data_IF_467412784713
#
_entry.id   IF_467412784713
#
_cell.length_a   1.000
_cell.length_b   1.000
_cell.length_c   1.000
_cell.angle_alpha   90.00
_cell.angle_beta   90.00
_cell.angle_gamma   90.00
#
_symmetry.space_group_name_H-M   'P 1'
#
loop_
_entity.id
_entity.type
_entity.pdbx_description
1 polymer ?
#
# COMPACT_ATOMS: atom_id res chain seq x y z
N UNK A 1 40.39 8.18 -3.14
CA UNK A 1 41.51 7.79 -3.93
C UNK A 1 40.77 8.24 -5.41
N UNK A 2 38.79 8.92 -5.22
CA UNK A 2 38.66 9.20 -6.57
C UNK A 2 39.19 10.61 -7.52
N UNK A 3 40.38 11.09 -7.37
CA UNK A 3 41.36 11.65 -7.84
C UNK A 3 42.33 11.29 -7.97
N UNK A 4 42.41 10.26 -8.57
CA UNK A 4 43.56 9.49 -8.90
C UNK A 4 43.31 8.87 -9.66
N UNK A 5 43.34 8.40 -11.67
CA UNK A 5 42.90 8.22 -12.35
C UNK A 5 43.09 6.50 -12.48
N UNK A 6 44.81 6.39 -12.20
CA UNK A 6 45.05 4.40 -12.40
C UNK A 6 45.48 4.14 -11.45
N UNK A 7 45.60 3.29 -10.39
CA UNK A 7 45.83 2.69 -9.13
C UNK A 7 47.05 1.19 -10.32
N UNK A 8 48.09 1.89 -10.22
CA UNK A 8 49.09 0.37 -10.61
C UNK A 8 49.39 -0.68 -9.58
N UNK A 9 49.28 -0.66 -8.34
CA UNK A 9 49.52 -1.22 -7.47
C UNK A 9 48.94 -1.10 -5.60
N UNK A 10 48.52 -2.16 -4.79
CA UNK A 10 48.24 -2.01 -3.92
C UNK A 10 48.94 -3.26 -2.88
N UNK A 11 50.02 -2.29 -1.95
CA UNK A 11 50.84 -3.24 -1.09
C UNK A 11 50.25 -3.69 0.00
N UNK A 12 49.70 -4.75 0.17
CA UNK A 12 49.61 -5.19 1.66
C UNK A 12 50.45 -5.55 2.65
N UNK A 13 51.05 -4.94 3.39
CA UNK A 13 51.98 -5.32 4.65
C UNK A 13 52.15 -5.97 5.48
N UNK A 14 52.81 -6.90 5.65
CA UNK A 14 52.53 -8.08 6.80
C UNK A 14 53.75 -7.94 7.45
N UNK A 15 54.06 -8.79 8.32
CA UNK A 15 54.98 -9.63 9.31
C UNK A 15 54.73 -11.32 8.58
N UNK A 16 56.48 -11.90 8.59
CA UNK A 16 56.25 -13.38 8.21
C UNK A 16 56.01 -14.36 9.07
N UNK A 17 56.00 -13.75 11.01
CA UNK A 17 56.09 -14.54 11.83
C UNK A 17 54.56 -14.85 12.61
N UNK A 18 53.48 -14.20 11.92
CA UNK A 18 52.40 -14.08 12.03
C UNK A 18 51.32 -15.70 11.60
N UNK A 19 51.67 -16.54 12.18
CA UNK A 19 51.13 -17.96 12.40
C UNK A 19 49.72 -18.23 11.98
N UNK A 20 48.99 -17.05 12.45
CA UNK A 20 47.48 -16.95 12.74
C UNK A 20 46.94 -15.33 12.30
N UNK A 21 46.18 -15.27 10.57
CA UNK A 21 45.71 -14.05 10.88
C UNK A 21 44.61 -13.51 11.55
N UNK A 22 45.11 -12.36 12.27
CA UNK A 22 43.76 -11.58 13.24
C UNK A 22 42.54 -11.53 12.54
N UNK A 23 41.31 -12.15 13.50
CA UNK A 23 39.86 -11.37 13.27
C UNK A 23 39.48 -10.11 12.41
N UNK A 24 40.63 -9.27 12.50
CA UNK A 24 40.33 -8.02 12.27
C UNK A 24 41.30 -7.98 10.81
N UNK A 25 42.20 -8.45 10.68
CA UNK A 25 43.29 -8.67 9.12
C UNK A 25 42.00 -8.94 8.04
N UNK A 26 41.70 -10.47 8.53
CA UNK A 26 41.01 -10.82 7.40
C UNK A 26 39.70 -10.39 6.98
N UNK A 27 39.06 -9.77 8.12
CA UNK A 27 37.60 -8.40 8.35
C UNK A 27 38.24 -7.29 6.89
N UNK A 28 39.70 -7.12 7.46
CA UNK A 28 39.99 -5.93 6.53
C UNK A 28 40.17 -6.31 4.97
N UNK A 29 40.80 -7.36 5.18
CA UNK A 29 41.04 -7.78 3.32
C UNK A 29 39.37 -7.82 2.74
N UNK A 30 38.87 -8.62 3.37
CA UNK A 30 37.49 -8.66 3.05
C UNK A 30 36.24 -7.50 2.36
N UNK A 31 36.34 -6.73 3.55
CA UNK A 31 35.97 -5.19 3.49
C UNK A 31 36.71 -4.93 2.22
N UNK A 32 38.19 -4.24 2.48
CA UNK A 32 38.60 -3.95 0.67
C UNK A 32 38.52 -5.04 -0.48
N UNK A 33 38.24 -5.65 -0.39
CA UNK A 33 38.05 -6.47 -1.66
C UNK A 33 36.31 -6.50 -1.90
N UNK A 34 35.45 -6.11 -0.72
CA UNK A 34 34.00 -5.74 -1.00
C UNK A 34 33.74 -4.50 -1.94
N UNK A 35 34.46 -3.38 -1.89
CA UNK A 35 34.44 -2.01 -2.54
C UNK A 35 35.06 -2.15 -3.63
N UNK A 36 36.44 -2.80 -4.20
CA UNK A 36 37.30 -3.09 -5.16
C UNK A 36 36.48 -3.53 -6.36
N UNK A 37 36.64 -2.83 -7.51
CA UNK A 37 36.25 -3.73 -8.24
C UNK A 37 37.34 -5.29 -8.43
N UNK A 38 37.32 -5.66 -9.42
CA UNK A 38 37.84 -7.18 -9.59
C UNK A 38 38.71 -7.21 -10.48
N UNK A 39 39.40 -6.02 -11.20
CA UNK A 39 40.22 -5.47 -11.79
C UNK A 39 41.54 -5.20 -10.94
N UNK A 40 41.15 -4.51 -9.79
CA UNK A 40 42.02 -3.78 -8.95
C UNK A 40 42.84 -5.42 -7.90
N UNK A 41 42.00 -6.36 -7.85
CA UNK A 41 42.63 -7.61 -7.04
C UNK A 41 43.77 -7.92 -8.13
N UNK A 42 44.12 -7.51 -9.50
CA UNK A 42 45.25 -7.88 -10.05
C UNK A 42 46.35 -7.05 -10.04
N UNK A 43 46.07 -6.04 -9.20
CA UNK A 43 47.47 -4.97 -8.64
C UNK A 43 47.67 -5.26 -7.60
N UNK A 44 47.10 -6.41 -6.51
CA UNK A 44 47.63 -6.53 -5.37
C UNK A 44 48.62 -7.36 -5.11
N UNK A 45 49.51 -7.01 -4.38
CA UNK A 45 50.93 -7.28 -3.92
C UNK A 45 51.16 -7.61 -2.33
N UNK A 46 51.63 -8.50 -1.98
CA UNK A 46 52.36 -8.72 -0.79
C UNK A 46 53.85 -8.33 -0.08
N UNK A 47 53.75 -7.27 0.82
CA UNK A 47 54.90 -7.06 1.07
C UNK A 47 55.38 -7.59 2.90
N UNK A 48 56.07 -9.24 2.96
CA UNK A 48 56.66 -9.25 4.40
C UNK A 48 58.16 -8.21 4.65
N UNK A 49 57.42 -7.74 5.49
CA UNK A 49 58.34 -6.77 6.21
C UNK A 49 59.05 -7.78 7.54
N UNK A 50 60.13 -7.19 8.17
CA UNK A 50 61.12 -7.78 9.18
C UNK A 50 61.05 -9.12 8.76
N UNK A 51 61.39 -9.44 7.07
CA UNK A 51 61.76 -10.29 6.96
C UNK A 51 63.31 -11.76 7.22
N UNK A 52 64.14 -10.72 7.96
CA UNK A 52 65.24 -11.54 7.97
C UNK A 52 65.42 -12.28 9.41
N UNK A 53 63.95 -12.71 10.24
CA UNK A 53 64.43 -13.06 11.25
C UNK A 53 63.67 -14.84 10.21
N UNK A 54 63.22 -14.51 8.99
CA UNK A 54 62.79 -16.06 8.07
C UNK A 54 63.85 -15.82 6.85
N UNK A 55 65.03 -15.22 7.11
CA UNK A 55 65.66 -15.46 6.20
C UNK A 55 65.40 -14.68 5.03
N UNK A 56 64.30 -13.81 4.55
CA UNK A 56 63.68 -13.27 3.38
C UNK A 56 62.67 -14.09 2.97
N UNK A 57 61.98 -14.75 3.71
CA UNK A 57 61.01 -15.70 2.91
C UNK A 57 59.75 -15.20 4.26
N UNK A 58 58.32 -15.44 3.13
CA UNK A 58 57.38 -15.22 3.70
C UNK A 58 56.65 -16.02 4.76
N UNK A 59 57.54 -16.90 5.57
CA UNK A 59 57.47 -17.93 6.99
C UNK A 59 56.01 -18.06 7.01
N UNK A 60 55.37 -18.45 8.50
CA UNK A 60 54.30 -18.69 8.66
C UNK A 60 52.78 -18.31 8.54
N UNK A 61 53.04 -17.24 8.11
CA UNK A 61 51.88 -15.76 7.71
C UNK A 61 51.59 -17.09 5.76
N UNK A 62 52.53 -17.28 5.34
CA UNK A 62 52.50 -17.47 3.76
C UNK A 62 50.93 -18.68 3.92
N UNK A 63 51.18 -19.92 4.83
CA UNK A 63 50.39 -20.76 4.67
C UNK A 63 48.59 -20.18 5.37
N UNK A 64 48.98 -19.43 6.24
CA UNK A 64 47.93 -18.78 6.46
C UNK A 64 46.79 -17.96 5.55
N UNK A 65 47.56 -16.99 4.82
CA UNK A 65 47.00 -16.35 4.07
C UNK A 65 46.75 -16.82 2.45
N UNK A 66 47.46 -18.02 2.16
CA UNK A 66 46.83 -19.07 1.12
C UNK A 66 45.74 -19.63 0.89
N UNK A 67 45.37 -20.17 3.19
CA UNK A 67 44.20 -20.89 3.02
C UNK A 67 42.96 -19.72 2.95
N UNK A 68 43.11 -18.63 3.20
CA UNK A 68 42.61 -17.35 3.73
C UNK A 68 41.49 -17.01 1.86
N UNK A 69 42.85 -16.58 0.91
CA UNK A 69 42.93 -16.27 -0.31
C UNK A 69 42.26 -17.33 -1.22
N UNK A 70 42.22 -18.69 -0.63
CA UNK A 70 41.84 -19.70 -1.00
C UNK A 70 39.87 -20.15 -1.01
N UNK A 71 39.48 -19.30 0.59
CA UNK A 71 38.21 -19.34 1.11
C UNK A 71 37.89 -18.27 -0.15
N UNK A 72 38.54 -17.05 -0.57
CA UNK A 72 37.62 -16.30 -0.77
C UNK A 72 36.95 -16.51 -2.72
N UNK A 73 38.57 -17.23 -3.32
CA UNK A 73 37.90 -17.58 -4.58
C UNK A 73 37.11 -18.51 -4.70
N UNK A 74 37.02 -19.12 -3.17
CA UNK A 74 35.69 -20.16 -3.79
C UNK A 74 34.38 -19.19 -3.58
N UNK A 75 34.28 -18.80 -2.43
CA UNK A 75 32.62 -17.99 -2.10
C UNK A 75 32.62 -16.67 -3.10
N UNK A 76 33.72 -16.00 -3.86
CA UNK A 76 33.44 -14.59 -4.39
C UNK A 76 34.20 -14.73 -6.15
N UNK A 77 34.91 -15.97 -6.46
CA UNK A 77 35.27 -16.38 -7.55
C UNK A 77 36.78 -14.78 -7.84
N UNK A 78 36.99 -14.00 -6.58
CA UNK A 78 38.47 -13.40 -6.87
C UNK A 78 39.56 -13.97 -6.09
N UNK A 79 40.33 -14.42 -7.36
CA UNK A 79 41.59 -14.92 -7.59
C UNK A 79 42.81 -13.67 -7.49
N UNK A 80 43.57 -13.76 -6.62
CA UNK A 80 44.62 -13.07 -5.96
C UNK A 80 46.01 -14.40 -5.24
N UNK A 81 46.72 -14.57 -6.12
CA UNK A 81 47.99 -15.24 -6.12
C UNK A 81 48.86 -14.97 -5.45
N UNK A 82 49.25 -15.73 -4.50
CA UNK A 82 50.22 -15.88 -3.74
C UNK A 82 51.16 -16.15 -4.32
N UNK A 83 51.97 -15.62 -5.66
CA UNK A 83 52.78 -16.53 -6.13
C UNK A 83 54.66 -15.42 -5.81
N UNK A 84 55.52 -15.91 -6.49
CA UNK A 84 56.74 -15.07 -6.08
C UNK A 84 57.12 -13.80 -7.28
N UNK A 85 56.23 -13.65 -7.98
CA UNK A 85 55.97 -12.24 -8.58
C UNK A 85 54.95 -11.55 -7.98
N UNK A 86 54.40 -11.92 -6.93
CA UNK A 86 53.42 -11.35 -5.86
C UNK A 86 53.25 -10.42 -4.78
N UNK A 87 54.59 -11.86 -4.48
CA UNK A 87 55.08 -11.83 -2.85
C UNK A 87 56.87 -11.00 -2.82
N UNK A 88 56.75 -9.72 -1.86
CA UNK A 88 57.76 -9.74 -1.95
C UNK A 88 58.41 -9.31 -0.33
N UNK A 89 59.73 -9.62 0.26
CA UNK A 89 60.20 -9.83 1.36
C UNK A 89 61.32 -9.17 1.93
N UNK A 90 61.09 -8.08 2.50
CA UNK A 90 62.03 -6.54 2.79
C UNK A 90 61.83 -6.87 4.25
N UNK A 91 63.18 -5.98 4.86
CA UNK A 91 63.64 -5.24 6.18
C UNK A 91 64.35 -4.31 5.99
N UNK A 92 63.92 -3.81 7.05
CA UNK A 92 64.00 -1.71 7.51
C UNK A 92 64.91 -2.02 8.66
N UNK A 93 66.00 -2.57 9.09
CA UNK A 93 67.21 -2.48 9.96
C UNK A 93 68.44 -1.98 9.51
N UNK A 94 68.38 -2.26 8.34
CA UNK A 94 69.61 -1.36 7.45
C UNK A 94 69.20 0.28 8.14
N UNK A 95 67.89 0.74 7.66
CA UNK A 95 67.18 2.30 7.84
C UNK A 95 67.16 2.36 9.88
N UNK A 96 67.37 1.32 10.39
CA UNK A 96 67.22 1.66 11.67
C UNK A 96 68.92 1.69 12.43
N UNK A 97 70.15 0.71 11.80
CA UNK A 97 71.26 1.24 12.02
C UNK A 97 71.24 2.37 11.64
N UNK A 98 71.31 3.34 10.41
CA UNK A 98 71.60 4.25 9.95
C UNK A 98 70.55 5.85 11.18
N UNK A 99 69.49 4.90 11.55
CA UNK A 99 69.65 6.23 12.88
C UNK A 99 70.27 5.83 14.24
N UNK A 100 70.46 5.07 13.86
CA UNK A 100 71.06 4.82 15.45
C UNK A 100 72.47 5.42 15.44
N UNK A 101 73.43 5.37 14.11
CA UNK A 101 75.20 6.03 13.58
C UNK A 101 74.35 7.29 14.07
N UNK A 102 73.50 7.97 13.26
CA UNK A 102 72.60 9.37 13.58
C UNK A 102 72.97 9.76 14.74
N UNK A 103 72.33 9.15 15.58
CA UNK A 103 71.67 9.17 17.62
C UNK A 103 73.34 9.41 17.61
N UNK A 104 74.47 8.77 17.29
CA UNK A 104 76.11 8.82 17.88
C UNK A 104 76.40 7.47 18.56
N UNK A 105 75.39 6.52 18.61
CA UNK A 105 75.16 5.22 18.98
C UNK A 105 76.75 4.37 17.52
N UNK A 106 77.49 4.06 18.74
CA UNK A 106 78.84 3.46 18.02
C UNK A 106 78.73 1.50 18.32
N UNK A 107 78.08 1.34 19.38
CA UNK A 107 78.17 -0.32 19.59
C UNK A 107 77.84 -1.13 18.46
N UNK A 108 76.66 -0.49 17.60
CA UNK A 108 76.11 -1.00 16.89
C UNK A 108 77.30 -1.31 15.17
N UNK A 109 78.18 -0.38 15.13
CA UNK A 109 79.35 -0.28 13.77
C UNK A 109 79.84 -1.60 13.64
N UNK A 110 79.95 -2.73 14.76
CA UNK A 110 80.18 -3.80 14.23
C UNK A 110 79.86 -4.73 13.32
N UNK A 111 78.91 -4.46 13.47
CA UNK A 111 77.75 -5.47 12.68
C UNK A 111 77.72 -4.52 11.38
N UNK A 112 77.55 -3.62 10.75
CA UNK A 112 77.50 -3.05 9.84
C UNK A 112 77.36 -3.86 8.31
N UNK A 113 78.15 -5.00 8.55
CA UNK A 113 78.33 -5.73 7.40
C UNK A 113 76.61 -6.54 6.95
N UNK A 114 76.15 -6.74 8.21
CA UNK A 114 74.88 -7.45 8.11
C UNK A 114 73.86 -6.53 8.43
N UNK A 115 74.20 -5.26 8.11
CA UNK A 115 72.64 -4.42 8.17
C UNK A 115 73.15 -4.43 6.78
N UNK A 116 74.21 -4.11 5.94
CA UNK A 116 74.27 -4.06 4.63
C UNK A 116 73.70 -5.35 3.75
N UNK A 117 74.00 -6.33 4.00
CA UNK A 117 73.32 -7.25 3.38
C UNK A 117 72.25 -7.13 3.06
N UNK A 118 71.16 -6.87 4.40
CA UNK A 118 70.22 -6.40 4.58
C UNK A 118 69.56 -5.66 3.88
N UNK A 119 70.42 -4.39 3.68
CA UNK A 119 70.10 -3.39 2.61
C UNK A 119 69.96 -3.58 1.30
N UNK A 120 70.85 -4.46 0.65
CA UNK A 120 70.84 -4.77 -0.35
C UNK A 120 69.81 -5.94 -0.76
N UNK A 121 69.69 -6.53 0.02
CA UNK A 121 68.28 -7.60 -0.37
C UNK A 121 67.26 -6.62 -0.44
N UNK A 122 66.40 -6.00 0.37
CA UNK A 122 65.10 -5.22 0.76
C UNK A 122 65.56 -4.08 -0.87
N UNK A 123 66.52 -3.72 -1.09
CA UNK A 123 66.40 -2.64 -2.00
C UNK A 123 65.99 -3.63 -3.69
N UNK A 124 66.94 -4.57 -3.64
CA UNK A 124 66.42 -5.77 -4.91
C UNK A 124 65.51 -5.92 -4.79
N UNK A 125 64.86 -6.56 -4.12
CA UNK A 125 63.29 -6.82 -3.77
C UNK A 125 62.36 -5.59 -4.24
N UNK A 126 62.52 -4.53 -3.59
CA UNK A 126 61.88 -3.26 -4.29
C UNK A 126 61.72 -3.24 -5.51
N UNK A 127 63.27 -2.95 -5.98
CA UNK A 127 63.10 -2.79 -7.28
C UNK A 127 61.74 -3.98 -8.00
N UNK A 128 62.09 -5.42 -7.65
CA UNK A 128 61.58 -6.34 -8.11
C UNK A 128 60.05 -5.90 -8.54
N UNK A 129 59.83 -5.12 -7.38
CA UNK A 129 58.47 -4.83 -6.98
C UNK A 129 58.01 -3.70 -8.16
N UNK A 130 58.37 -2.57 -7.89
CA UNK A 130 58.55 -1.64 -9.14
C UNK A 130 58.08 -2.14 -10.72
N UNK A 131 59.31 -3.32 -11.22
CA UNK A 131 59.38 -3.66 -12.17
C UNK A 131 58.08 -4.42 -12.30
N UNK A 132 57.45 -5.33 -11.35
CA UNK A 132 56.12 -5.79 -11.97
C UNK A 132 55.17 -5.09 -11.81
N UNK A 133 55.23 -4.15 -11.27
CA UNK A 133 54.06 -2.76 -11.22
C UNK A 133 54.20 -1.98 -12.72
N UNK A 134 55.05 -2.24 -13.52
CA UNK A 134 55.40 -1.69 -14.87
C UNK A 134 55.11 -2.56 -15.84
N UNK A 135 54.70 -4.03 -15.56
CA UNK A 135 54.27 -4.62 -16.12
C UNK A 135 52.99 -4.90 -16.17
N UNK A 136 52.19 -5.19 -15.04
CA UNK A 136 50.85 -4.97 -15.17
C UNK A 136 49.61 -3.99 -15.36
N UNK A 137 48.74 -3.98 -16.05
CA UNK A 137 47.79 -3.40 -16.41
C UNK A 137 47.35 -2.29 -15.39
N UNK A 138 47.21 -1.05 -15.12
CA UNK A 138 47.09 -0.29 -14.12
C UNK A 138 45.58 -0.15 -14.03
N UNK A 139 45.13 -0.41 -12.99
CA UNK A 139 44.01 -0.44 -12.74
C UNK A 139 43.13 0.93 -12.66
N UNK A 140 41.75 1.09 -13.64
CA UNK A 140 41.04 2.47 -13.48
C UNK A 140 40.37 2.38 -12.50
N UNK A 141 40.65 3.55 -11.84
CA UNK A 141 40.07 3.79 -10.73
C UNK A 141 38.19 4.41 -10.49
N UNK A 142 37.97 4.83 -11.64
CA UNK A 142 36.66 5.59 -12.13
C UNK A 142 35.54 4.08 -12.02
N UNK A 143 36.21 3.10 -12.53
CA UNK A 143 35.39 1.48 -12.57
C UNK A 143 35.13 1.38 -11.05
N UNK A 144 36.04 1.38 -10.11
CA UNK A 144 35.76 1.14 -8.60
C UNK A 144 35.13 2.43 -7.91
N UNK A 145 34.76 3.60 -8.04
CA UNK A 145 33.72 4.74 -7.62
C UNK A 145 32.50 4.45 -8.40
N UNK A 146 32.62 3.83 -9.89
CA UNK A 146 31.35 3.65 -10.65
C UNK A 146 30.65 2.37 -9.83
N UNK A 147 31.16 1.25 -9.56
CA UNK A 147 30.51 0.30 -8.79
C UNK A 147 29.96 0.55 -6.83
N UNK A 148 30.88 1.09 -6.52
CA UNK A 148 30.59 1.65 -5.44
C UNK A 148 29.32 2.97 -5.45
N UNK A 149 29.42 3.99 -6.42
CA UNK A 149 28.18 4.94 -6.98
C UNK A 149 26.62 3.90 -6.95
N UNK A 150 26.85 2.69 -8.15
CA UNK A 150 26.01 2.11 -7.94
C UNK A 150 25.35 1.21 -6.71
N UNK A 151 26.45 0.70 -6.18
CA UNK A 151 25.85 0.04 -4.60
C UNK A 151 25.11 1.04 -3.90
N UNK A 152 25.34 2.40 -4.00
CA UNK A 152 25.16 3.38 -2.75
C UNK A 152 23.69 3.65 -3.47
N UNK A 153 23.61 3.90 -5.04
CA UNK A 153 22.45 3.85 -5.70
C UNK A 153 21.61 2.98 -4.82
N UNK A 154 21.43 1.60 -5.57
CA UNK A 154 20.95 0.66 -4.95
C UNK A 154 20.47 0.84 -3.46
N UNK A 155 21.14 1.08 -2.52
CA UNK A 155 20.88 1.06 -0.59
C UNK A 155 19.92 2.27 -0.41
N UNK A 156 20.26 3.37 -1.62
CA UNK A 156 19.50 4.55 -1.07
C UNK A 156 18.25 4.34 -1.65
N UNK A 157 18.24 3.47 -2.50
CA UNK A 157 16.72 3.23 -3.73
C UNK A 157 15.82 2.20 -3.02
N UNK A 158 15.97 1.34 -2.00
CA UNK A 158 15.40 0.56 -1.57
C UNK A 158 14.95 0.66 -0.86
N UNK A 159 15.05 2.04 0.44
CA UNK A 159 14.11 2.44 0.82
C UNK A 159 12.47 3.06 0.44
N UNK A 160 12.96 4.34 -0.34
CA UNK A 160 11.44 4.82 -0.98
C UNK A 160 11.01 3.67 -2.06
N UNK A 161 11.42 2.74 -2.62
CA UNK A 161 11.04 1.44 -2.96
C UNK A 161 9.84 1.04 -2.07
N UNK A 162 10.88 0.10 -0.77
CA UNK A 162 9.98 0.09 0.54
C UNK A 162 8.71 0.98 0.58
N UNK A 163 9.03 1.94 0.51
CA UNK A 163 7.54 3.24 1.18
C UNK A 163 7.09 3.02 0.01
N UNK A 164 6.70 3.47 -1.20
CA UNK A 164 6.15 2.80 -2.56
C UNK A 164 5.57 1.52 -2.45
N UNK A 165 5.74 0.52 -2.32
CA UNK A 165 5.16 -0.64 -2.38
C UNK A 165 4.40 -0.42 -0.70
N UNK A 166 4.19 0.07 0.69
CA UNK A 166 3.88 -0.17 1.54
C UNK A 166 2.52 0.87 1.20
N UNK A 167 2.86 2.09 0.36
CA UNK A 167 1.59 2.97 0.02
C UNK A 167 0.88 2.57 -0.84
N UNK A 168 1.42 1.68 -1.88
CA UNK A 168 0.21 0.65 -3.02
C UNK A 168 -0.42 -0.32 -2.47
N UNK A 169 0.16 -0.80 -1.23
CA UNK A 169 -0.58 -1.83 -0.58
C UNK A 169 -1.62 -1.53 0.28
N UNK A 170 -1.44 -0.20 0.83
CA UNK A 170 -2.66 0.52 1.63
C UNK A 170 -3.46 1.44 0.67
N UNK A 171 -3.10 1.90 -0.17
CA UNK A 171 -4.19 2.35 -1.17
C UNK A 171 -5.07 1.07 -1.50
N UNK A 172 -4.24 0.12 -2.00
CA UNK A 172 -4.96 -1.21 -2.51
C UNK A 172 -6.40 -1.53 -1.01
N UNK A 173 -5.81 -1.77 -0.12
CA UNK A 173 -6.70 -2.43 0.90
C UNK A 173 -7.38 -0.82 1.04
N UNK A 174 -7.71 0.17 1.05
CA UNK A 174 -8.47 0.93 1.30
C UNK A 174 -9.67 0.77 -0.05
N UNK A 175 -9.05 1.24 -1.27
CA UNK A 175 -9.54 0.63 -2.26
C UNK A 175 -10.69 -0.37 -1.92
N UNK A 176 -10.30 -1.66 -1.44
CA UNK A 176 -11.26 -3.11 -1.38
C UNK A 176 -12.24 -2.60 -0.35
N UNK A 177 -11.69 -2.04 0.87
CA UNK A 177 -12.55 -1.37 1.91
C UNK A 177 -13.65 -0.55 1.38
N UNK A 178 -13.12 -0.03 0.51
CA UNK A 178 -14.42 1.33 0.06
C UNK A 178 -15.45 0.36 -1.02
N UNK A 179 -14.87 -0.95 -1.45
CA UNK A 179 -15.20 -1.62 -2.86
C UNK A 179 -16.70 -2.29 -1.56
N UNK A 180 -15.76 -3.02 -0.61
CA UNK A 180 -17.08 -3.71 -0.07
C UNK A 180 -17.86 -3.04 0.92
N UNK A 181 -17.81 -1.49 1.17
CA UNK A 181 -18.66 -0.14 1.27
C UNK A 181 -19.64 -0.43 0.49
N UNK A 182 -19.43 0.04 -1.04
CA UNK A 182 -20.53 -0.28 -2.45
C UNK A 182 -21.00 -1.46 -2.05
N UNK A 183 -20.23 -2.76 -1.89
CA UNK A 183 -21.24 -3.72 -2.54
C UNK A 183 -21.75 -3.90 -1.40
N UNK A 184 -21.85 -3.22 -0.12
CA UNK A 184 -22.66 -3.74 0.98
C UNK A 184 -23.99 -2.53 0.68
N UNK A 185 -23.81 -1.40 0.22
CA UNK A 185 -24.71 -0.21 -0.32
C UNK A 185 -25.75 -0.62 -1.86
N UNK A 186 -24.71 -1.71 -2.37
CA UNK A 186 -25.43 -2.45 -4.00
C UNK A 186 -26.25 -3.84 -3.42
N UNK A 187 -25.78 -4.96 -2.47
CA UNK A 187 -26.92 -5.37 -1.44
C UNK A 187 -27.61 -5.09 -0.98
N UNK A 188 -27.66 -3.48 -0.29
CA UNK A 188 -28.62 -2.89 0.23
C UNK A 188 -30.01 -2.27 -1.00
N UNK A 189 -28.96 -2.13 -2.03
CA UNK A 189 -30.06 -1.67 -3.12
C UNK A 189 -30.62 -2.91 -4.04
N UNK A 190 -30.46 -4.40 -3.79
CA UNK A 190 -30.69 -5.32 -4.03
C UNK A 190 -32.03 -6.07 -2.77
N UNK A 191 -31.91 -5.18 -1.76
CA UNK A 191 -32.66 -5.07 -0.24
C UNK A 191 -33.47 -4.58 -0.54
N UNK A 192 -33.70 -2.89 -1.40
CA UNK A 192 -34.64 -1.92 -1.98
C UNK A 192 -35.70 -2.80 -2.86
N UNK A 193 -35.15 -3.94 -4.17
CA UNK A 193 -36.05 -4.22 -4.96
C UNK A 193 -36.61 -4.98 -4.52
N UNK A 194 -36.49 -6.08 -3.39
CA UNK A 194 -37.36 -6.28 -2.53
C UNK A 194 -38.47 -5.80 -1.71
N UNK A 195 -38.21 -4.30 -1.54
CA UNK A 195 -39.64 -3.55 -1.03
C UNK A 195 -39.86 -2.57 -1.83
N UNK A 196 -39.62 -2.82 -3.43
CA UNK A 196 -40.31 -2.25 -4.33
C UNK A 196 -41.78 -2.37 -4.14
N UNK A 197 -42.77 -2.98 -3.91
CA UNK A 197 -43.89 -3.19 -3.75
C UNK A 197 -44.66 -3.16 -2.65
N UNK A 198 -45.14 -1.80 -2.08
CA UNK A 198 -45.68 -1.65 -0.97
C UNK A 198 -47.34 -1.14 -1.35
N UNK A 199 -47.68 -2.33 -0.48
CA UNK A 199 -49.25 -2.08 0.10
C UNK A 199 -49.97 -0.81 -0.23
N UNK A 200 -50.87 -0.30 -0.73
CA UNK A 200 -51.29 0.75 -1.18
C UNK A 200 -52.60 0.60 -0.96
N UNK A 201 -53.34 0.95 -0.06
CA UNK A 201 -54.66 0.90 0.56
C UNK A 201 -55.74 1.87 -0.63
N UNK A 202 -56.58 1.19 -1.41
CA UNK A 202 -57.44 2.07 -2.49
C UNK A 202 -58.80 1.75 -2.22
N UNK A 203 -59.41 2.98 -2.19
CA UNK A 203 -61.02 2.83 -1.93
C UNK A 203 -61.52 2.16 -3.11
N UNK A 204 -62.66 1.19 -2.74
CA UNK A 204 -63.49 0.47 -3.88
C UNK A 204 -64.77 0.96 -3.51
N UNK A 205 -65.28 1.04 -4.39
CA UNK A 205 -66.97 1.12 -4.33
C UNK A 205 -67.96 0.26 -5.01
N UNK A 206 -69.09 -0.21 -4.23
CA UNK A 206 -69.62 -1.50 -4.62
C UNK A 206 -71.43 -0.65 -4.81
N UNK A 207 -71.96 -0.66 -5.78
CA UNK A 207 -73.11 0.10 -5.67
C UNK A 207 -74.10 -0.08 -4.61
N UNK A 208 -74.87 0.21 -4.01
CA UNK A 208 -76.35 0.31 -3.33
C UNK A 208 -77.41 0.29 -3.68
N UNK A 209 -78.79 -0.54 -3.76
CA UNK A 209 -80.17 -0.41 -4.62
C UNK A 209 -80.70 0.93 -3.30
N UNK A 210 -80.03 1.15 -2.71
CA UNK A 210 -80.59 2.67 -1.45
C UNK A 210 -79.80 3.75 -1.23
N UNK A 211 -80.88 4.57 -0.90
CA UNK A 211 -79.44 5.96 -0.52
C UNK A 211 -79.00 5.92 1.18
N UNK A 212 -77.93 5.84 1.36
CA UNK A 212 -77.29 5.70 2.39
C UNK A 212 -77.14 7.15 3.21
N UNK A 213 -77.40 7.61 4.00
CA UNK A 213 -76.90 9.09 4.74
C UNK A 213 -75.64 9.18 5.59
N UNK A 214 -74.05 9.98 4.67
CA UNK A 214 -73.13 9.94 5.22
C UNK A 214 -73.05 11.30 5.81
N UNK A 215 -71.48 11.62 6.47
CA UNK A 215 -71.61 12.62 6.58
C UNK A 215 -69.87 13.62 6.17
N UNK A 216 -69.96 14.15 5.35
CA UNK A 216 -68.94 15.34 4.56
C UNK A 216 -67.71 15.87 5.51
N UNK A 217 -68.07 16.32 7.04
CA UNK A 217 -67.61 17.10 7.80
C UNK A 217 -65.92 16.03 8.49
N UNK A 218 -65.04 16.96 8.39
CA UNK A 218 -63.29 16.47 8.33
C UNK A 218 -63.31 15.28 9.38
N UNK A 219 -64.48 15.35 10.49
CA UNK A 219 -64.05 14.79 11.75
C UNK A 219 -64.54 13.39 11.41
N UNK A 220 -65.77 13.61 10.20
CA UNK A 220 -66.23 11.97 10.21
C UNK A 220 -65.58 11.57 8.32
N UNK A 221 -64.69 12.28 7.94
CA UNK A 221 -64.43 11.54 6.43
C UNK A 221 -62.88 11.23 6.91
N UNK A 222 -62.43 10.45 5.75
CA UNK A 222 -60.91 10.51 6.05
C UNK A 222 -60.74 10.45 4.15
N UNK A 223 -59.95 11.53 4.09
CA UNK A 223 -58.95 11.81 2.49
C UNK A 223 -57.33 10.97 2.56
N UNK A 224 -58.04 9.90 1.37
CA UNK A 224 -56.92 9.63 1.30
C UNK A 224 -56.44 9.82 -0.49
N UNK A 225 -55.22 9.98 -0.47
CA UNK A 225 -54.61 9.84 -1.99
C UNK A 225 -54.62 8.80 -2.71
N UNK A 226 -54.73 8.53 -3.76
CA UNK A 226 -54.45 7.49 -4.97
C UNK A 226 -53.38 7.68 -5.49
N UNK A 227 -52.59 6.05 -5.87
CA UNK A 227 -51.47 6.28 -5.82
C UNK A 227 -51.30 6.37 -7.18
N UNK A 228 -50.15 7.39 -7.40
CA UNK A 228 -49.38 7.81 -8.51
C UNK A 228 -50.14 8.99 -9.18
N UNK A 229 -50.93 9.38 -8.45
CA UNK A 229 -51.95 10.33 -8.87
C UNK A 229 -52.23 11.58 -7.91
N UNK A 230 -52.28 12.87 -8.06
CA UNK A 230 -52.93 14.00 -7.74
C UNK A 230 -54.11 14.08 -6.98
N UNK A 231 -54.40 12.76 -7.17
CA UNK A 231 -56.28 12.84 -7.08
C UNK A 231 -57.03 12.42 -5.72
N UNK A 232 -57.33 13.25 -4.89
CA UNK A 232 -57.61 12.58 -3.50
C UNK A 232 -58.87 11.59 -3.65
N UNK A 233 -59.21 11.01 -2.46
CA UNK A 233 -60.27 9.72 -2.43
C UNK A 233 -60.66 10.15 -1.06
N UNK A 234 -62.42 10.57 -1.33
CA UNK A 234 -62.91 10.50 0.21
C UNK A 234 -63.78 9.69 0.69
N UNK A 235 -63.02 8.73 1.71
CA UNK A 235 -63.77 7.55 2.41
C UNK A 235 -64.76 8.31 3.77
N UNK A 236 -66.32 7.55 3.69
CA UNK A 236 -66.75 8.25 4.44
C UNK A 236 -66.96 7.22 5.68
N UNK A 237 -66.57 7.66 6.88
CA UNK A 237 -65.70 6.53 7.87
C UNK A 237 -67.24 6.19 8.93
N UNK A 238 -68.16 7.48 8.75
CA UNK A 238 -69.26 7.46 9.51
C UNK A 238 -70.69 7.26 8.72
N UNK A 239 -71.43 6.29 8.78
CA UNK A 239 -72.57 5.66 7.96
C UNK A 239 -73.18 6.48 9.08
N UNK A 240 -74.09 7.54 9.14
CA UNK A 240 -75.05 8.30 10.09
C UNK A 240 -76.42 7.98 9.65
N UNK A 241 -77.12 7.31 8.42
CA UNK A 241 -78.08 7.00 9.05
C UNK A 241 -78.10 5.21 7.28
N UNK A 242 -77.69 4.32 7.73
CA UNK A 242 -77.59 3.21 6.59
C UNK A 242 -78.68 2.78 5.61
N UNK A 243 -79.56 2.98 5.53
CA UNK A 243 -80.96 3.13 5.08
C UNK A 243 -82.17 3.78 5.32
N UNK A 244 -81.85 5.39 4.07
CA UNK A 244 -82.92 6.48 4.16
C UNK A 244 -84.04 6.21 2.73
N UNK A 245 -85.19 6.51 3.50
CA UNK A 245 -86.33 6.01 2.54
C UNK A 245 -86.76 7.55 2.28
N UNK A 246 -85.65 9.08 2.23
CA UNK A 246 -86.46 10.37 2.09
C UNK A 246 -85.88 10.37 0.24
N UNK A 247 -87.23 10.72 -0.47
CA UNK A 247 -86.76 10.42 -2.02
C UNK A 247 -86.80 11.71 -2.59
N UNK A 248 -87.01 12.89 -1.94
CA UNK A 248 -86.37 14.58 -2.02
C UNK A 248 -84.72 14.45 -1.78
N UNK A 249 -83.73 13.67 -1.71
CA UNK A 249 -82.73 14.01 -1.23
C UNK A 249 -82.13 13.88 -2.84
N UNK A 250 -80.73 14.08 -3.49
CA UNK A 250 -80.38 14.45 -4.69
C UNK A 250 -79.10 13.50 -4.43
N UNK A 251 -78.71 12.82 -4.52
CA UNK A 251 -77.09 11.84 -4.03
C UNK A 251 -76.11 13.06 -4.40
N UNK A 252 -75.02 12.83 -3.02
CA UNK A 252 -73.91 13.61 -3.67
C UNK A 252 -73.84 14.79 -3.79
N UNK A 253 -74.94 15.88 -3.32
CA UNK A 253 -75.27 17.30 -2.93
C UNK A 253 -75.25 17.52 -1.42
N UNK A 254 -73.97 18.63 -1.26
CA UNK A 254 -74.13 19.17 0.40
C UNK A 254 -74.23 20.54 0.02
N UNK A 255 -75.07 21.38 0.90
CA UNK A 255 -76.28 21.05 1.69
C UNK A 255 -77.34 20.62 0.97
N UNK A 256 -78.02 19.76 1.44
CA UNK A 256 -79.56 19.27 0.79
C UNK A 256 -80.60 19.47 1.49
N UNK A 257 -81.82 20.19 2.24
CA UNK A 257 -82.55 20.65 3.42
C UNK A 257 -83.28 19.69 3.45
N UNK A 258 -83.23 18.69 2.85
CA UNK A 258 -84.35 17.49 2.84
C UNK A 258 -84.26 16.52 3.79
N UNK A 259 -82.69 16.58 4.26
CA UNK A 259 -82.11 15.82 4.82
C UNK A 259 -82.27 16.03 6.65
N UNK A 260 -82.71 17.04 6.86
CA UNK A 260 -83.55 17.44 8.03
C UNK A 260 -84.38 16.97 8.73
N UNK A 261 -85.08 16.25 7.89
CA UNK A 261 -86.37 15.45 8.05
C UNK A 261 -85.56 13.69 8.06
N UNK A 262 -84.01 13.57 7.92
CA UNK A 262 -83.60 12.20 8.21
C UNK A 262 -83.70 11.66 9.47
N UNK A 263 -83.89 10.37 9.61
CA UNK A 263 -83.82 9.28 10.97
C UNK A 263 -82.50 9.89 12.08
N UNK A 264 -81.62 9.97 10.99
CA UNK A 264 -80.37 10.75 12.14
C UNK A 264 -80.51 11.71 12.62
N UNK A 265 -81.19 12.77 12.20
CA UNK A 265 -81.48 14.34 12.76
C UNK A 265 -82.53 14.09 14.10
N UNK A 266 -81.33 15.04 14.72
CA UNK A 266 -82.04 15.37 16.25
C UNK A 266 -82.95 15.92 15.92
N UNK A 267 -84.09 16.77 17.13
CA UNK A 267 -84.73 17.75 17.03
C UNK A 267 -83.89 19.56 16.56
N UNK A 268 -82.46 19.39 17.32
CA UNK A 268 -81.90 20.78 17.05
C UNK A 268 -80.81 20.72 15.52
N UNK A 269 -81.13 19.47 14.79
CA UNK A 269 -80.36 19.49 13.53
C UNK A 269 -78.98 19.17 13.52
N UNK A 270 -78.62 18.12 14.50
CA UNK A 270 -77.82 17.54 14.94
C UNK A 270 -77.74 15.89 14.68
N UNK A 271 -76.93 15.36 13.76
CA UNK A 271 -76.51 13.63 13.86
C UNK A 271 -76.72 13.54 14.96
N UNK A 272 -77.46 12.47 15.22
CA UNK A 272 -76.98 11.93 16.39
C UNK A 272 -76.49 10.23 16.90
N UNK A 273 -75.75 10.56 15.25
CA UNK A 273 -74.45 9.05 15.23
C UNK A 273 -72.98 9.85 15.18
N UNK A 274 -73.02 10.80 14.67
CA UNK A 274 -71.60 12.02 14.72
C UNK A 274 -71.65 13.28 15.10
N UNK A 275 -72.28 13.90 15.52
CA UNK A 275 -72.56 14.99 16.21
C UNK A 275 -72.67 16.24 15.25
N UNK A 276 -72.43 16.30 13.93
CA UNK A 276 -72.14 17.07 12.89
C UNK A 276 -73.75 17.51 12.79
N UNK A 277 -74.17 19.12 12.56
CA UNK A 277 -74.93 19.43 11.74
C UNK A 277 -75.31 18.69 10.31
N UNK A 278 -76.70 18.68 10.01
CA UNK A 278 -77.46 18.44 9.27
C UNK A 278 -76.78 18.58 7.67
N UNK A 279 -76.31 20.02 7.30
CA UNK A 279 -75.75 20.79 6.12
C UNK A 279 -74.66 19.96 6.10
N UNK A 280 -73.71 18.89 6.71
CA UNK A 280 -72.69 18.30 6.37
C UNK A 280 -73.01 16.87 5.84
N UNK A 281 -74.27 16.52 6.10
CA UNK A 281 -74.74 15.18 5.04
C UNK A 281 -75.39 15.31 3.58
N UNK A 282 -75.27 13.90 2.97
CA UNK A 282 -75.62 13.70 2.06
C UNK A 282 -75.96 12.45 1.90
N UNK A 283 -76.45 11.93 0.78
CA UNK A 283 -76.69 10.18 0.59
C UNK A 283 -76.14 10.12 -0.74
N UNK A 284 -75.40 8.80 -0.41
CA UNK A 284 -74.57 7.53 -1.32
C UNK A 284 -75.22 6.45 -1.36
N UNK A 285 -75.05 6.73 -2.65
CA UNK A 285 -75.67 5.09 -3.17
C UNK A 285 -74.74 4.06 -3.77
N UNK A 286 -73.90 3.67 -2.95
CA UNK A 286 -72.59 2.94 -2.94
C UNK A 286 -72.23 2.84 -1.61
N UNK A 287 -71.48 1.60 -1.31
CA UNK A 287 -70.46 1.31 -0.28
C UNK A 287 -68.91 1.61 -0.44
N UNK A 288 -68.00 1.50 0.19
CA UNK A 288 -66.85 2.11 0.52
C UNK A 288 -66.21 0.89 1.31
N UNK A 289 -65.41 0.37 0.04
CA UNK A 289 -64.31 -0.75 0.85
C UNK A 289 -63.09 -0.60 0.52
N UNK A 290 -61.85 -1.18 1.61
CA UNK A 290 -60.41 -1.02 1.15
C UNK A 290 -60.20 -2.10 0.81
N UNK A 291 -59.70 -2.12 0.04
CA UNK A 291 -58.50 -2.88 -0.68
C UNK A 291 -57.22 -2.60 -0.89
N UNK A 292 -56.06 -3.35 -0.80
CA UNK A 292 -54.84 -3.54 -0.78
C UNK A 292 -54.37 -3.59 -2.49
N UNK A 293 -53.76 -2.99 -3.04
CA UNK A 293 -53.43 -3.05 -4.27
C UNK A 293 -51.59 -2.94 -3.91
N UNK A 294 -50.74 -3.78 -4.64
CA UNK A 294 -49.70 -3.31 -4.67
C UNK A 294 -48.89 -2.99 -5.65
N UNK A 295 -48.76 -2.10 -5.55
CA UNK A 295 -48.02 -0.56 -6.53
C UNK A 295 -46.59 -0.47 -6.50
N UNK A 296 -46.06 -0.37 -7.80
CA UNK A 296 -44.37 0.16 -7.63
C UNK A 296 -43.87 1.39 -7.40
N UNK A 297 -43.16 1.67 -6.83
CA UNK A 297 -42.45 3.31 -6.25
C UNK A 297 -41.63 3.68 -7.77
N UNK A 298 -42.18 4.82 -8.14
CA UNK A 298 -42.02 5.30 -9.24
C UNK A 298 -40.25 6.15 -8.95
N UNK A 299 -39.92 6.41 -7.85
CA UNK A 299 -38.82 6.86 -7.95
C UNK A 299 -37.27 5.92 -7.80
N UNK A 300 -37.64 4.67 -7.36
CA UNK A 300 -36.85 3.47 -7.28
C UNK A 300 -37.00 2.97 -9.02
N UNK A 301 -38.16 3.28 -9.97
CA UNK A 301 -37.73 3.15 -10.81
C UNK A 301 -36.78 3.68 -12.33
N UNK A 302 -36.92 4.99 -11.86
CA UNK A 302 -36.21 5.78 -12.46
C UNK A 302 -34.43 5.56 -11.91
N UNK A 303 -34.07 5.40 -10.79
CA UNK A 303 -32.67 5.06 -10.52
C UNK A 303 -32.23 3.39 -10.83
N UNK A 304 -33.31 3.09 -11.15
CA UNK A 304 -33.00 1.20 -12.10
C UNK A 304 -32.70 1.79 -13.30
N UNK A 305 -33.17 2.49 -14.21
CA UNK A 305 -33.41 2.94 -15.45
C UNK A 305 -31.90 4.16 -15.90
N UNK A 306 -31.73 4.15 -14.92
CA UNK A 306 -30.18 5.22 -15.06
C UNK A 306 -29.05 4.22 -14.72
N UNK A 307 -29.04 3.33 -14.00
CA UNK A 307 -27.97 2.29 -13.70
C UNK A 307 -28.34 1.05 -14.94
N UNK A 308 -29.07 1.07 -15.81
CA UNK A 308 -28.98 0.35 -16.89
C UNK A 308 -28.52 0.58 -18.03
N UNK A 309 -27.98 1.86 -18.27
CA UNK A 309 -27.03 2.85 -19.20
C UNK A 309 -25.37 2.80 -19.19
N UNK A 310 -25.58 2.35 -17.89
CA UNK A 310 -23.78 2.76 -17.19
C UNK A 310 -23.27 1.08 -18.20
N UNK A 311 -24.12 -0.07 -18.18
CA UNK A 311 -23.49 -1.50 -18.20
C UNK A 311 -23.40 -1.97 -19.86
N UNK A 312 -24.44 -1.07 -20.59
CA UNK A 312 -24.61 -0.84 -21.90
C UNK A 312 -23.35 -0.24 -22.55
N UNK A 313 -22.82 0.63 -21.76
CA UNK A 313 -21.58 1.50 -22.51
C UNK A 313 -20.61 0.73 -22.18
N UNK A 314 -20.17 -0.11 -21.42
CA UNK A 314 -18.82 -0.77 -21.22
C UNK A 314 -18.32 -1.92 -22.21
N UNK A 315 -19.66 -2.37 -23.26
CA UNK A 315 -19.91 -3.59 -23.90
C UNK A 315 -19.71 -3.09 -25.40
N UNK A 316 -19.11 -1.77 -25.95
CA UNK A 316 -18.62 -1.45 -27.18
C UNK A 316 -17.79 -0.91 -26.93
#
# INVERSE_FOLDING_TARGET
ISNIDELHGICILLKPNNARLNVMFKYCINELLTHLHKSAAENIVFCFTNARSTFYEPGDTKPALETHLKGLNEDRGVNIQLAPPTTYCMDNEAFRFLCCIHAGETSVISKRGSYAESWDISVKETIRLFQHFEEITPHIVKETVSLNEARQLILTLAKPLADVTQNVQDNINQIDAKRKEIEALESGSKDLKKKLKIPHPQITTEPLGFPRTVCTNSTCIETKRKAHTNEVQVLYKTICHDHCYLENVTPEQVPNPALQKCQAMNSQLFCSKCGCPWNFHMHITFEQGTETIMVDDPHIQQLLSENRSDLDVQEQ
#
